data_IF_070830673185
#
_entry.id   IF_070830673185
#
_cell.length_a   1.000
_cell.length_b   1.000
_cell.length_c   1.000
_cell.angle_alpha   90.00
_cell.angle_beta   90.00
_cell.angle_gamma   90.00
#
_symmetry.space_group_name_H-M   'P 1'
#
loop_
_entity.id
_entity.type
_entity.pdbx_description
1 polymer ?
#
# COMPACT_ATOMS: atom_id res chain seq x y z
N UNK A 1 -0.37 -16.01 -31.66
CA UNK A 1 0.62 -14.74 -30.97
C UNK A 1 0.21 -13.93 -30.07
N UNK A 2 -0.82 -14.55 -28.71
CA UNK A 2 -1.16 -13.62 -27.67
C UNK A 2 -0.70 -14.01 -26.68
N UNK A 3 0.71 -14.68 -26.64
CA UNK A 3 0.91 -14.89 -25.09
C UNK A 3 1.98 -13.36 -24.27
N UNK A 4 2.17 -12.97 -25.34
CA UNK A 4 2.85 -11.35 -24.72
C UNK A 4 2.12 -10.27 -23.71
N UNK A 5 0.62 -10.17 -23.80
CA UNK A 5 -0.34 -9.86 -23.00
C UNK A 5 -1.06 -10.24 -22.30
N UNK A 6 -1.08 -11.75 -22.16
CA UNK A 6 -1.38 -12.60 -21.24
C UNK A 6 -0.24 -12.40 -19.94
N UNK A 7 1.02 -12.67 -20.36
CA UNK A 7 2.28 -12.68 -19.23
C UNK A 7 2.49 -11.16 -18.51
N UNK A 8 2.45 -9.82 -19.49
CA UNK A 8 2.12 -8.75 -18.88
C UNK A 8 1.07 -8.56 -17.81
N UNK A 9 -0.10 -9.02 -18.02
CA UNK A 9 -1.23 -8.84 -17.30
C UNK A 9 -1.45 -9.35 -15.99
N UNK A 10 -0.68 -10.99 -16.21
CA UNK A 10 0.16 -11.42 -14.85
C UNK A 10 0.81 -10.74 -14.02
N UNK A 11 1.82 -10.12 -14.75
CA UNK A 11 2.67 -9.59 -13.81
C UNK A 11 2.17 -8.43 -13.01
N UNK A 12 1.20 -7.82 -13.44
CA UNK A 12 0.60 -6.63 -13.13
C UNK A 12 -0.40 -6.96 -12.25
N UNK A 13 -0.68 -7.95 -11.83
CA UNK A 13 -1.53 -8.55 -10.86
C UNK A 13 -1.10 -9.26 -10.09
N UNK A 14 0.14 -9.43 -9.86
CA UNK A 14 1.48 -10.28 -9.20
C UNK A 14 1.81 -9.27 -8.46
N UNK A 15 2.29 -7.87 -9.17
CA UNK A 15 2.97 -7.02 -8.31
C UNK A 15 2.04 -5.79 -7.65
N UNK A 16 0.57 -6.02 -8.03
CA UNK A 16 -0.51 -5.29 -7.11
C UNK A 16 -0.78 -6.55 -6.02
N UNK A 17 -0.99 -7.23 -5.93
CA UNK A 17 -0.68 -8.56 -4.62
C UNK A 17 0.54 -7.88 -3.87
N UNK A 18 2.31 -8.21 -4.43
CA UNK A 18 2.79 -7.37 -3.52
C UNK A 18 2.56 -6.39 -2.82
N UNK A 19 1.95 -5.34 -3.32
CA UNK A 19 2.01 -3.89 -2.94
C UNK A 19 0.73 -3.95 -1.48
N UNK A 20 -0.05 -4.77 -2.14
CA UNK A 20 -1.24 -5.19 -0.98
C UNK A 20 -0.39 -5.72 0.71
N UNK A 21 0.73 -6.76 0.29
CA UNK A 21 1.41 -7.62 1.41
C UNK A 21 2.09 -6.33 1.61
N UNK A 22 2.91 -5.31 1.37
CA UNK A 22 3.60 -4.19 1.91
C UNK A 22 2.27 -3.63 2.89
N UNK A 23 1.19 -2.94 2.27
CA UNK A 23 0.49 -2.24 2.60
C UNK A 23 -0.05 -3.01 4.15
N UNK A 24 -0.20 -4.39 4.46
CA UNK A 24 -0.66 -4.88 5.05
C UNK A 24 0.20 -4.86 6.39
N UNK A 25 1.63 -4.92 5.77
CA UNK A 25 2.96 -4.53 6.96
C UNK A 25 2.78 -3.18 7.62
N UNK A 26 2.70 -2.43 6.78
CA UNK A 26 2.39 -0.53 7.21
C UNK A 26 1.18 -1.07 8.25
N UNK A 27 0.31 -1.62 7.74
CA UNK A 27 -1.28 -1.05 8.58
C UNK A 27 -0.70 -1.88 10.32
N UNK A 28 -0.34 -2.93 10.22
CA UNK A 28 0.01 -3.59 11.51
C UNK A 28 0.79 -2.61 12.31
N UNK A 29 2.32 -2.01 11.44
CA UNK A 29 3.17 -0.96 11.98
C UNK A 29 2.62 -0.20 12.23
N UNK A 30 1.72 0.78 12.01
CA UNK A 30 0.62 1.92 12.68
C UNK A 30 -0.08 1.47 13.65
N UNK A 31 -0.84 0.18 13.54
CA UNK A 31 -1.74 0.12 14.64
C UNK A 31 -0.71 -0.51 15.67
N UNK A 32 0.29 -0.71 15.85
CA UNK A 32 1.54 -0.91 16.86
C UNK A 32 2.08 0.75 17.32
N UNK A 33 2.08 1.56 16.46
CA UNK A 33 2.79 2.86 16.82
C UNK A 33 1.05 3.46 17.72
N UNK A 34 0.14 3.23 17.03
CA UNK A 34 -1.36 3.86 17.65
C UNK A 34 -0.99 3.16 19.44
N UNK A 35 -0.86 2.04 19.08
CA UNK A 35 -0.89 1.35 20.64
C UNK A 35 0.05 1.40 21.97
N UNK A 36 1.34 1.92 20.94
CA UNK A 36 2.48 2.27 22.06
C UNK A 36 2.67 3.72 22.36
N UNK A 37 2.19 4.46 21.34
CA UNK A 37 2.30 6.03 21.86
C UNK A 37 2.09 6.18 23.57
N UNK A 38 3.36 6.72 23.94
CA UNK A 38 3.62 6.37 25.26
C UNK A 38 3.00 7.25 25.87
N UNK A 39 1.81 7.28 26.57
CA UNK A 39 1.52 8.22 27.87
C UNK A 39 2.42 8.93 28.78
N UNK A 40 2.35 10.37 29.12
CA UNK A 40 3.27 11.19 29.63
C UNK A 40 3.93 10.39 30.77
N UNK A 41 3.49 9.87 31.03
CA UNK A 41 3.50 9.03 32.73
C UNK A 41 5.11 7.43 31.93
N UNK A 42 4.54 7.24 30.86
CA UNK A 42 5.84 5.97 30.57
C UNK A 42 6.99 6.93 30.62
N UNK A 43 7.41 7.77 30.68
CA UNK A 43 8.62 8.09 30.60
C UNK A 43 9.09 8.65 31.98
N UNK A 44 8.42 8.01 32.68
CA UNK A 44 8.39 8.44 34.61
C UNK A 44 8.66 10.30 35.16
N UNK A 45 8.58 10.13 36.67
CA UNK A 45 8.29 11.66 36.35
C UNK A 45 9.34 12.79 36.31
N UNK A 46 10.63 11.95 35.92
CA UNK A 46 11.93 13.04 35.59
C UNK A 46 11.93 13.15 33.77
N UNK A 47 11.65 12.80 33.44
CA UNK A 47 11.27 12.65 31.97
C UNK A 47 9.85 13.24 31.08
N UNK A 48 9.26 14.22 31.97
CA UNK A 48 7.71 14.27 31.42
C UNK A 48 8.01 15.36 30.73
N UNK A 49 8.98 16.34 30.56
CA UNK A 49 9.57 17.65 30.17
C UNK A 49 9.64 17.21 28.43
N UNK A 50 9.88 15.64 28.21
CA UNK A 50 10.13 14.95 26.30
C UNK A 50 9.04 15.02 25.83
N UNK A 51 8.03 14.64 26.33
CA UNK A 51 6.81 14.14 25.11
C UNK A 51 6.39 15.49 24.62
N UNK A 52 6.00 16.84 24.68
CA UNK A 52 6.18 18.16 24.23
C UNK A 52 7.11 17.77 22.71
N UNK A 53 7.70 17.48 22.56
CA UNK A 53 9.34 17.62 21.68
C UNK A 53 9.17 15.85 20.46
N UNK A 54 9.08 15.17 21.44
CA UNK A 54 9.01 13.48 20.86
C UNK A 54 7.83 13.20 19.94
N UNK A 55 6.42 13.93 20.18
CA UNK A 55 4.55 14.12 20.08
C UNK A 55 4.94 14.31 18.61
N UNK A 56 4.95 15.54 18.24
CA UNK A 56 5.25 16.05 16.76
C UNK A 56 6.33 15.10 15.60
N UNK A 57 7.21 14.46 16.06
CA UNK A 57 7.46 13.56 15.39
C UNK A 57 7.08 11.92 15.00
N UNK A 58 6.53 11.42 16.28
CA UNK A 58 5.85 10.08 16.40
C UNK A 58 4.87 10.80 15.23
N UNK A 59 3.55 11.71 15.87
CA UNK A 59 2.67 12.27 14.85
C UNK A 59 2.78 12.26 13.33
N UNK A 60 3.96 13.14 12.41
CA UNK A 60 4.42 12.88 11.88
C UNK A 60 5.24 11.43 11.24
N UNK A 61 5.59 10.57 11.95
CA UNK A 61 5.66 9.13 11.52
C UNK A 61 4.53 8.66 11.11
N UNK A 62 3.79 8.84 11.83
CA UNK A 62 2.43 7.99 11.85
C UNK A 62 1.30 8.56 10.50
N UNK A 63 1.12 9.45 10.32
CA UNK A 63 1.26 10.55 9.11
C UNK A 63 1.69 9.96 7.86
N UNK A 64 2.95 9.75 7.97
CA UNK A 64 3.97 9.29 6.60
C UNK A 64 3.68 7.97 6.19
N UNK A 65 3.18 6.80 7.30
CA UNK A 65 3.02 5.67 7.24
C UNK A 65 1.35 5.37 6.81
N UNK A 66 0.90 6.63 7.44
CA UNK A 66 -0.67 6.34 6.53
C UNK A 66 -1.00 6.92 5.36
N UNK A 67 -0.26 7.53 5.03
CA UNK A 67 0.17 8.51 3.41
C UNK A 67 0.81 7.08 2.55
N UNK A 68 1.61 6.26 3.01
CA UNK A 68 2.26 5.03 2.47
C UNK A 68 1.01 4.27 2.27
N UNK A 69 0.71 3.75 2.66
CA UNK A 69 -0.43 2.43 3.06
C UNK A 69 -1.54 3.38 2.02
N UNK A 70 -2.02 4.68 1.70
CA UNK A 70 -2.85 5.08 1.01
C UNK A 70 -2.59 4.77 -0.66
N UNK A 71 -1.35 5.29 -0.85
CA UNK A 71 -0.40 5.67 -1.74
C UNK A 71 0.01 3.75 -2.51
N UNK A 72 0.11 2.59 -1.70
CA UNK A 72 0.48 1.56 -2.05
C UNK A 72 -0.88 1.00 -2.20
N UNK A 73 -1.98 0.93 -1.78
CA UNK A 73 -3.70 0.34 -2.49
C UNK A 73 -4.00 1.24 -3.92
N UNK A 74 -3.87 2.33 -3.71
CA UNK A 74 -4.12 3.51 -5.33
C UNK A 74 -3.10 3.24 -6.19
N UNK A 75 -1.75 2.62 -6.00
CA UNK A 75 -0.83 1.68 -6.80
C UNK A 75 -1.73 0.26 -7.22
N UNK A 76 -1.74 -0.68 -6.12
CA UNK A 76 -2.40 -1.74 -6.42
C UNK A 76 -3.69 -1.69 -7.41
N UNK A 77 -4.55 -0.81 -7.13
CA UNK A 77 -5.58 -0.80 -7.98
C UNK A 77 -5.57 -0.30 -9.17
N UNK A 78 -4.23 0.84 -9.58
CA UNK A 78 -4.07 1.20 -11.25
C UNK A 78 -3.65 0.16 -11.59
N UNK A 79 -2.64 -1.17 -11.29
CA UNK A 79 -2.04 -1.96 -11.96
C UNK A 79 -3.25 -2.94 -12.10
N UNK A 80 -4.03 -3.22 -11.21
CA UNK A 80 -5.57 -3.97 -11.28
C UNK A 80 -6.61 -3.92 -12.84
N UNK A 81 -6.48 -2.04 -12.70
CA UNK A 81 -7.59 -1.76 -13.89
C UNK A 81 -6.60 -1.69 -14.81
N UNK A 82 -4.78 -1.73 -15.29
CA UNK A 82 -4.43 -1.63 -16.30
C UNK A 82 -4.70 -2.89 -16.87
N UNK A 83 -4.49 -4.08 -16.22
CA UNK A 83 -4.38 -5.66 -16.38
C UNK A 83 -5.66 -5.54 -17.01
N UNK A 84 -6.88 -5.47 -16.38
CA UNK A 84 -8.65 -5.58 -17.11
C UNK A 84 -8.67 -4.47 -18.53
N UNK A 85 -7.66 -3.71 -18.39
CA UNK A 85 -8.01 -2.95 -19.43
C UNK A 85 -7.29 -3.36 -20.60
N UNK A 86 -6.00 -3.93 -21.09
CA UNK A 86 -5.29 -4.83 -21.53
C UNK A 86 -5.58 -6.30 -21.54
N UNK A 87 -6.53 -7.06 -20.87
CA UNK A 87 -7.17 -8.06 -21.40
C UNK A 87 -8.50 -7.96 -22.19
N UNK A 88 -9.24 -6.80 -21.54
CA UNK A 88 -10.58 -6.22 -22.11
C UNK A 88 -10.26 -6.22 -23.71
N UNK A 89 -8.72 -5.70 -24.70
CA UNK A 89 -8.31 -5.11 -25.73
C UNK A 89 -8.04 -6.73 -26.13
N UNK A 90 -7.67 -7.76 -25.77
CA UNK A 90 -7.06 -8.50 -26.23
C UNK A 90 -7.98 -9.11 -26.43
N UNK A 91 -8.85 -9.40 -26.03
CA UNK A 91 -10.47 -10.58 -25.89
C UNK A 91 -11.23 -9.64 -27.15
N UNK A 92 -10.76 -8.54 -27.12
CA UNK A 92 -12.23 -7.84 -28.48
C UNK A 92 -11.55 -7.70 -29.95
N UNK A 93 -9.64 -7.78 -29.84
CA UNK A 93 -9.35 -8.21 -30.77
C UNK A 93 -9.39 -9.68 -31.45
N UNK A 94 -9.43 -10.68 -30.49
CA UNK A 94 -9.54 -12.45 -30.19
C UNK A 94 -10.70 -12.41 -30.90
N UNK A 95 -11.88 -11.56 -30.25
CA UNK A 95 -12.86 -11.48 -31.07
C UNK A 95 -13.60 -11.27 -32.53
N UNK A 96 -12.63 -10.02 -32.52
CA UNK A 96 -12.52 -9.73 -33.86
C UNK A 96 -11.71 -10.36 -35.63
N UNK A 97 -11.00 -10.58 -35.10
CA UNK A 97 -10.07 -12.03 -35.73
C UNK A 97 -9.90 -13.04 -35.84
N UNK A 98 -10.87 -13.79 -34.88
CA UNK A 98 -11.14 -15.32 -34.69
C UNK A 98 -11.62 -15.83 -35.87
N UNK A 99 -11.43 -17.16 -36.26
CA UNK A 99 -12.78 -17.86 -37.00
C UNK A 99 -13.65 -17.77 -37.15
#
# INVERSE_FOLDING_TARGET
MSDGFGLVTGELRAHASRLNGIRDQLTAALDAARTVSLPTEAYGQICQFFPPVVDPVEQSGMDAIAEAITSMEFTATEMRQTAEQYQAVDDANRQAFGP
#
